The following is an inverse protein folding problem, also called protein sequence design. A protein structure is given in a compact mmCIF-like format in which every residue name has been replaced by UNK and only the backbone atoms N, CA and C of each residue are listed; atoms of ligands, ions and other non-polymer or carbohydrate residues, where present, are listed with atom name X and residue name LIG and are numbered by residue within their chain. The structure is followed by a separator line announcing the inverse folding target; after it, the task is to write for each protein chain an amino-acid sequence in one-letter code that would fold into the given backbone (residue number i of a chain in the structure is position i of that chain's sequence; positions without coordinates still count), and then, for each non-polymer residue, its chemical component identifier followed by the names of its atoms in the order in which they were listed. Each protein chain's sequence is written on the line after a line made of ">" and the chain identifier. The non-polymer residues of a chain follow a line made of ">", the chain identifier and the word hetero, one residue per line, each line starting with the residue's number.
data_IF_502704634593
#
_entry.id   IF_502704634593
#
_cell.length_a   1.000
_cell.length_b   1.000
_cell.length_c   1.000
_cell.angle_alpha   90.00
_cell.angle_beta   90.00
_cell.angle_gamma   90.00
#
_symmetry.space_group_name_H-M   'P 1'
#
loop_
_entity.id
_entity.type
_entity.pdbx_description
1 polymer ?
#
# COMPACT_ATOMS: atom_id res chain seq x y z
N UNK A 1 -4.67 20.56 -24.45
CA UNK A 1 -5.89 21.39 -24.16
C UNK A 1 -6.42 20.66 -22.87
N UNK A 2 -7.61 21.13 -22.44
CA UNK A 2 -8.00 20.78 -21.16
C UNK A 2 -9.22 19.63 -21.84
N UNK A 3 -9.24 18.46 -20.88
CA UNK A 3 -10.55 17.60 -21.25
C UNK A 3 -11.56 17.92 -21.13
N UNK A 4 -12.91 17.76 -21.42
CA UNK A 4 -14.14 18.09 -21.21
C UNK A 4 -14.87 17.71 -19.57
N UNK A 5 -14.26 16.01 -19.60
CA UNK A 5 -14.67 15.23 -18.49
C UNK A 5 -13.32 14.35 -18.15
N UNK A 6 -12.74 15.10 -17.33
CA UNK A 6 -12.27 14.96 -16.41
C UNK A 6 -11.60 13.63 -15.35
N UNK A 7 -12.84 13.16 -14.98
CA UNK A 7 -13.27 12.19 -13.92
C UNK A 7 -13.96 11.24 -14.94
N UNK A 8 -13.27 10.01 -15.03
CA UNK A 8 -13.80 8.86 -15.65
C UNK A 8 -13.76 7.52 -14.86
N UNK A 9 -13.65 7.47 -13.24
CA UNK A 9 -13.99 6.62 -12.81
C UNK A 9 -14.20 6.95 -11.29
N UNK A 10 -14.95 5.69 -10.72
CA UNK A 10 -15.60 5.55 -9.44
C UNK A 10 -14.35 5.78 -8.36
N UNK A 11 -14.41 6.91 -7.70
CA UNK A 11 -13.70 6.91 -5.96
C UNK A 11 -13.80 5.71 -5.08
N UNK A 12 -14.76 4.47 -5.92
CA UNK A 12 -14.83 3.23 -4.73
C UNK A 12 -14.31 2.06 -5.34
N UNK A 13 -14.47 1.99 -6.73
CA UNK A 13 -13.64 0.69 -7.27
C UNK A 13 -12.43 0.64 -7.67
N UNK A 14 -11.71 -0.26 -8.02
CA UNK A 14 -10.66 -0.03 -8.92
C UNK A 14 -10.64 0.84 -10.09
N UNK A 15 -9.76 1.38 -10.48
CA UNK A 15 -9.71 2.52 -11.78
C UNK A 15 -9.12 1.42 -12.82
N UNK A 16 -10.30 1.70 -13.57
CA UNK A 16 -10.31 0.98 -15.16
C UNK A 16 -9.79 1.75 -16.82
N UNK A 17 -9.84 3.28 -16.49
CA UNK A 17 -9.58 4.27 -17.14
C UNK A 17 -8.29 5.03 -17.07
N UNK A 18 -7.41 5.86 -17.76
CA UNK A 18 -6.79 6.95 -17.54
C UNK A 18 -6.53 7.68 -18.77
N UNK A 19 -6.21 9.11 -18.70
CA UNK A 19 -5.65 10.27 -19.42
C UNK A 19 -4.41 9.67 -19.39
N UNK A 20 -3.94 9.34 -20.66
CA UNK A 20 -2.38 9.41 -21.37
C UNK A 20 -1.99 10.94 -21.89
N UNK A 21 -0.77 11.13 -21.97
CA UNK A 21 -0.76 12.57 -23.33
C UNK A 21 0.46 11.82 -23.96
N UNK A 22 0.04 11.68 -25.03
CA UNK A 22 1.05 11.38 -26.62
C UNK A 22 0.70 12.60 -26.92
N UNK A 23 2.26 12.91 -27.84
CA UNK A 23 2.30 13.95 -28.46
C UNK A 23 1.51 15.59 -28.19
N UNK A 24 1.65 15.54 -26.83
CA UNK A 24 0.79 16.84 -25.85
C UNK A 24 -0.82 16.90 -26.17
N UNK A 25 -1.44 15.66 -26.86
CA UNK A 25 -3.07 15.34 -26.87
C UNK A 25 -3.45 14.28 -26.11
N UNK A 26 -4.32 14.81 -25.42
CA UNK A 26 -4.93 13.50 -23.94
C UNK A 26 -5.47 12.17 -24.54
N UNK A 27 -5.42 10.95 -24.84
CA UNK A 27 -5.46 9.75 -24.96
C UNK A 27 -6.30 8.80 -23.73
N UNK A 28 -7.27 8.46 -24.27
CA UNK A 28 -8.12 7.44 -23.16
C UNK A 28 -7.68 6.50 -23.29
N UNK A 29 -6.82 5.86 -22.50
CA UNK A 29 -6.35 4.21 -22.36
C UNK A 29 -6.99 3.61 -21.41
N UNK A 30 -7.02 2.24 -21.76
CA UNK A 30 -8.18 1.17 -20.58
C UNK A 30 -6.90 0.47 -19.69
N UNK A 31 -7.46 0.40 -18.51
CA UNK A 31 -6.65 -0.41 -17.18
C UNK A 31 -6.22 0.86 -16.39
N UNK A 32 -5.52 0.39 -15.09
CA UNK A 32 -4.91 1.14 -14.37
C UNK A 32 -3.73 1.97 -14.88
N UNK A 33 -3.43 3.50 -14.80
CA UNK A 33 -2.56 4.02 -15.05
C UNK A 33 -1.76 3.47 -14.15
N UNK A 34 -0.15 3.03 -14.81
CA UNK A 34 1.01 2.31 -14.47
C UNK A 34 1.40 3.49 -13.23
N UNK A 35 1.93 3.03 -12.05
CA UNK A 35 3.11 4.32 -10.82
C UNK A 35 4.18 4.49 -11.92
N UNK A 36 4.47 5.49 -11.95
CA UNK A 36 5.66 6.31 -12.33
C UNK A 36 5.63 7.68 -12.45
N UNK A 37 7.04 8.32 -12.57
CA UNK A 37 6.85 10.34 -12.86
C UNK A 37 7.40 9.95 -13.86
N UNK A 38 7.50 11.83 -14.27
CA UNK A 38 7.87 12.03 -15.61
C UNK A 38 9.06 12.69 -15.27
N UNK A 39 10.12 12.94 -16.15
CA UNK A 39 11.31 13.67 -15.78
C UNK A 39 11.00 14.86 -17.00
N UNK A 40 10.99 16.07 -16.60
CA UNK A 40 11.80 17.34 -17.16
C UNK A 40 13.00 16.90 -17.11
N UNK A 41 13.75 16.71 -18.50
CA UNK A 41 14.90 17.14 -19.05
C UNK A 41 15.63 17.88 -18.73
N UNK A 42 16.67 18.74 -17.27
CA UNK A 42 16.87 19.94 -16.60
C UNK A 42 17.87 20.21 -17.81
N UNK A 43 18.39 20.92 -18.84
CA UNK A 43 19.18 20.92 -19.89
C UNK A 43 19.22 22.58 -19.90
N UNK A 44 20.38 22.52 -19.22
CA UNK A 44 20.57 24.54 -18.82
C UNK A 44 21.40 24.93 -20.26
N UNK A 45 20.22 25.57 -20.96
CA UNK A 45 20.50 26.14 -22.24
C UNK A 45 19.57 26.92 -23.05
N UNK A 46 19.43 27.95 -23.96
CA UNK A 46 18.33 28.58 -24.47
C UNK A 46 18.30 28.11 -25.92
N UNK A 47 18.41 26.66 -25.60
CA UNK A 47 17.68 26.00 -27.10
C UNK A 47 17.00 25.04 -26.90
N UNK A 48 16.18 24.93 -27.52
CA UNK A 48 15.19 23.69 -27.67
C UNK A 48 14.22 23.66 -26.13
N UNK A 49 13.29 24.12 -26.08
CA UNK A 49 12.49 23.71 -24.70
C UNK A 49 11.34 23.04 -25.15
N UNK A 50 11.56 21.70 -25.94
CA UNK A 50 11.22 20.80 -26.45
C UNK A 50 11.65 19.13 -25.95
N UNK A 51 11.77 18.82 -24.81
CA UNK A 51 12.33 17.72 -24.34
C UNK A 51 11.08 16.72 -24.05
N UNK A 52 10.80 15.98 -24.63
CA UNK A 52 10.09 15.35 -24.25
C UNK A 52 10.07 14.66 -22.84
N UNK A 53 8.69 14.78 -22.29
CA UNK A 53 8.37 14.40 -20.73
C UNK A 53 8.68 13.00 -21.09
N UNK A 54 10.12 12.09 -20.34
CA UNK A 54 10.13 10.91 -20.49
C UNK A 54 9.46 9.98 -19.22
N UNK A 55 8.46 9.41 -19.15
CA UNK A 55 7.92 8.51 -18.12
C UNK A 55 8.57 7.17 -17.68
N UNK A 56 8.63 7.56 -16.60
CA UNK A 56 9.64 6.77 -15.79
C UNK A 56 8.94 5.75 -15.07
N UNK A 57 8.48 4.47 -15.35
CA UNK A 57 7.45 3.44 -14.39
C UNK A 57 8.46 3.16 -12.87
N UNK A 58 7.31 2.91 -12.07
CA UNK A 58 7.99 2.76 -10.39
C UNK A 58 7.46 1.21 -10.64
N UNK A 59 8.43 0.08 -10.86
CA UNK A 59 8.29 -0.89 -11.28
C UNK A 59 7.97 -2.21 -10.11
N UNK A 60 8.66 -1.73 -8.87
CA UNK A 60 8.19 -1.98 -7.76
C UNK A 60 7.08 -1.97 -7.36
N UNK A 61 6.26 -0.43 -7.42
CA UNK A 61 5.28 -0.35 -6.79
C UNK A 61 4.33 -1.04 -7.81
N UNK A 62 4.45 -0.95 -9.55
CA UNK A 62 3.29 -1.24 -10.20
C UNK A 62 3.61 -3.27 -9.57
N UNK A 63 4.45 -3.91 -9.60
CA UNK A 63 4.55 -5.62 -8.91
C UNK A 63 3.75 -5.32 -7.43
N UNK A 64 4.14 -4.88 -6.43
CA UNK A 64 3.09 -4.64 -5.18
C UNK A 64 2.08 -4.58 -5.45
N UNK A 65 1.25 -3.63 -6.39
CA UNK A 65 -0.16 -3.68 -6.82
C UNK A 65 -0.49 -4.78 -7.44
N UNK A 66 -0.14 -5.38 -8.59
CA UNK A 66 -0.43 -6.75 -8.88
C UNK A 66 -0.80 -7.73 -7.96
N UNK A 67 0.46 -8.10 -7.10
CA UNK A 67 0.92 -8.77 -6.05
C UNK A 67 -0.48 -9.15 -5.02
N UNK A 68 -0.65 -7.66 -5.08
CA UNK A 68 -1.76 -7.08 -3.58
C UNK A 68 -3.26 -7.10 -4.02
N UNK A 69 -3.38 -7.14 -5.31
CA UNK A 69 -4.84 -7.75 -6.19
C UNK A 69 -5.11 -8.78 -6.19
N UNK A 70 -3.82 -9.36 -6.88
CA UNK A 70 -4.28 -11.25 -6.51
C UNK A 70 -4.47 -11.54 -5.21
N UNK A 71 -3.93 -11.36 -4.31
CA UNK A 71 -3.69 -11.77 -2.76
C UNK A 71 -5.92 -11.58 -2.36
N UNK A 72 -5.77 -10.38 -2.38
CA UNK A 72 -7.41 -9.54 -2.37
C UNK A 72 -8.13 -10.98 -2.97
N UNK A 73 -8.05 -11.22 -3.93
CA UNK A 73 -8.95 -11.46 -4.67
C UNK A 73 -9.15 -13.60 -4.54
N UNK A 74 -7.24 -13.62 -3.78
CA UNK A 74 -8.00 -14.91 -3.28
C UNK A 74 -8.21 -15.23 -2.01
N UNK A 75 -8.72 -13.77 -1.54
CA UNK A 75 -9.38 -13.92 0.22
C UNK A 75 -8.62 -14.05 1.41
N UNK A 76 -7.38 -13.25 1.03
CA UNK A 76 -6.33 -12.94 1.74
C UNK A 76 -5.33 -14.34 2.70
N UNK A 77 -4.75 -14.92 1.65
CA UNK A 77 -4.12 -16.39 2.49
C UNK A 77 -3.16 -15.52 3.25
N UNK A 78 -2.61 -16.62 4.54
CA UNK A 78 -1.52 -16.42 5.07
C UNK A 78 -1.47 -15.52 6.18
N UNK A 79 -2.45 -14.68 6.34
CA UNK A 79 -3.09 -13.62 7.25
C UNK A 79 -3.73 -14.25 8.94
N UNK A 80 -3.38 -13.22 9.85
CA UNK A 80 -4.09 -13.86 11.27
C UNK A 80 -5.44 -13.65 10.62
N UNK A 81 -6.18 -14.71 12.06
CA UNK A 81 -7.78 -14.93 12.02
C UNK A 81 -8.36 -13.68 12.00
N UNK A 82 -7.82 -12.29 12.17
CA UNK A 82 -8.58 -11.02 12.35
C UNK A 82 -8.73 -10.28 11.34
N UNK A 83 -7.58 -10.49 10.77
CA UNK A 83 -7.36 -9.41 8.94
C UNK A 83 -8.22 -9.72 8.37
N UNK A 84 -9.18 -11.06 8.07
CA UNK A 84 -10.07 -11.01 6.95
C UNK A 84 -10.75 -10.05 7.59
N UNK A 85 -11.68 -10.62 8.99
CA UNK A 85 -12.45 -10.22 9.36
C UNK A 85 -12.39 -8.58 9.62
N UNK A 86 -11.42 -7.62 9.62
CA UNK A 86 -11.69 -6.28 9.67
C UNK A 86 -11.62 -5.94 8.88
N UNK A 87 -10.98 -6.71 7.61
CA UNK A 87 -10.99 -6.21 5.73
C UNK A 87 -12.62 -6.20 5.27
N UNK A 88 -13.03 -7.53 5.89
CA UNK A 88 -14.71 -7.32 5.32
C UNK A 88 -15.84 -6.17 5.93
N UNK A 89 -15.44 -6.42 7.73
CA UNK A 89 -15.69 -4.96 8.09
C UNK A 89 -15.53 -3.72 7.27
N UNK A 90 -14.58 -3.11 6.90
CA UNK A 90 -14.56 -1.88 6.67
C UNK A 90 -14.81 -1.99 4.85
N UNK A 91 -14.88 -3.37 4.45
CA UNK A 91 -15.15 -3.60 2.74
C UNK A 91 -16.92 -3.22 3.14
N UNK A 92 -17.70 -3.77 3.46
CA UNK A 92 -18.57 -4.06 3.89
C UNK A 92 -19.85 -2.33 2.98
N UNK A 93 -20.36 -2.58 1.38
CA UNK A 93 -21.06 -1.62 1.36
C UNK A 93 -22.18 -0.92 2.07
N UNK A 94 -22.56 -1.54 2.96
CA UNK A 94 -23.78 -1.12 3.80
C UNK A 94 -23.15 -0.20 4.79
N UNK A 95 -22.28 0.41 5.05
CA UNK A 95 -21.42 1.02 5.84
C UNK A 95 -21.51 2.60 5.56
N UNK A 96 -22.05 2.89 6.51
CA UNK A 96 -22.43 4.66 6.79
C UNK A 96 -21.79 5.73 5.54
N UNK A 97 -20.19 5.08 5.95
CA UNK A 97 -19.49 5.65 5.16
C UNK A 97 -17.95 5.54 4.68
N UNK A 98 -18.81 4.37 3.60
CA UNK A 98 -17.93 3.53 2.27
C UNK A 98 -16.69 4.32 2.20
N UNK A 99 -15.40 3.04 2.24
CA UNK A 99 -14.15 3.42 1.71
C UNK A 99 -13.95 3.84 0.49
N UNK A 100 -13.21 5.19 0.54
CA UNK A 100 -12.30 4.69 -0.84
C UNK A 100 -11.71 3.73 -1.67
N UNK A 101 -11.29 3.39 -2.70
CA UNK A 101 -10.57 2.08 -3.05
C UNK A 101 -9.13 2.61 -2.51
N UNK A 102 -8.70 4.17 -2.93
CA UNK A 102 -6.90 4.04 -2.66
C UNK A 102 -7.25 4.05 -1.53
N UNK A 103 -7.68 4.12 0.10
CA UNK A 103 -7.75 3.92 1.60
C UNK A 103 -8.25 2.33 1.33
N UNK A 104 -8.42 1.56 1.15
CA UNK A 104 -8.78 0.35 1.35
C UNK A 104 -7.59 -0.31 0.60
N UNK A 105 -7.06 0.05 -0.43
CA UNK A 105 -5.83 -0.70 -0.96
C UNK A 105 -4.48 -0.32 -0.30
N UNK A 106 -4.17 0.92 0.18
CA UNK A 106 -3.43 1.52 1.05
C UNK A 106 -3.65 0.55 2.36
N UNK A 107 -4.55 0.52 2.98
CA UNK A 107 -4.49 -0.53 4.16
C UNK A 107 -4.03 -1.98 3.70
N UNK A 108 -4.26 -2.38 2.78
CA UNK A 108 -4.44 -3.72 2.11
C UNK A 108 -2.51 -3.96 2.04
N UNK A 109 -2.13 -3.02 1.20
CA UNK A 109 -0.74 -3.19 1.03
C UNK A 109 -0.09 -3.26 2.46
N UNK A 110 0.04 -2.24 3.13
CA UNK A 110 0.23 -2.33 4.30
C UNK A 110 0.03 -3.81 4.94
N UNK A 111 -1.21 -4.33 4.91
CA UNK A 111 -1.37 -5.36 6.03
C UNK A 111 -0.54 -6.46 5.04
N UNK A 112 -0.59 -6.69 3.69
CA UNK A 112 0.23 -7.46 2.75
C UNK A 112 1.63 -7.33 3.15
N UNK A 113 2.45 -6.48 3.24
CA UNK A 113 3.81 -6.23 4.02
C UNK A 113 4.29 -6.53 4.79
N UNK A 114 3.50 -6.80 6.07
CA UNK A 114 3.82 -7.16 6.97
C UNK A 114 2.99 -8.57 7.73
N UNK A 115 1.62 -9.32 7.21
CA UNK A 115 1.56 -10.33 7.58
C UNK A 115 1.51 -11.75 6.51
N UNK A 116 1.39 -11.21 5.02
CA UNK A 116 1.60 -11.99 3.47
C UNK A 116 2.97 -13.02 4.05
N UNK A 117 2.92 -14.12 3.64
CA UNK A 117 3.33 -15.25 3.62
C UNK A 117 5.11 -14.61 2.99
N UNK A 118 6.44 -15.16 3.19
CA UNK A 118 7.49 -15.50 2.56
C UNK A 118 7.13 -15.73 1.38
N UNK A 119 6.10 -16.61 0.59
CA UNK A 119 5.94 -16.88 -0.77
C UNK A 119 4.98 -15.70 -1.63
N UNK A 120 4.45 -15.40 -0.58
CA UNK A 120 4.17 -14.24 -1.43
C UNK A 120 4.53 -13.22 -1.53
N UNK A 121 5.43 -12.60 -0.97
CA UNK A 121 6.44 -11.69 -1.68
C UNK A 121 7.95 -12.30 -1.83
N UNK A 122 7.46 -13.13 -2.62
CA UNK A 122 8.68 -13.85 -3.24
C UNK A 122 9.16 -13.06 -4.62
N UNK A 123 10.73 -12.45 -4.83
CA UNK A 123 11.10 -11.91 -6.04
C UNK A 123 10.70 -10.24 -5.64
N UNK A 124 9.98 -9.76 -4.12
CA UNK A 124 9.93 -8.60 -4.08
C UNK A 124 11.16 -8.34 -3.42
N UNK A 125 11.86 -7.61 -3.51
CA UNK A 125 13.36 -6.99 -2.42
C UNK A 125 12.72 -5.20 -2.30
N UNK A 126 12.95 -5.23 -1.13
CA UNK A 126 12.33 -3.21 -0.44
C UNK A 126 13.34 -2.99 0.12
N UNK A 127 13.89 -2.30 -0.65
CA UNK A 127 14.97 -1.61 0.16
C UNK A 127 15.12 -1.01 1.54
N UNK A 128 16.53 -1.00 2.54
CA UNK A 128 16.43 -1.36 3.42
C UNK A 128 17.18 -0.12 4.10
N UNK A 129 16.76 1.07 4.97
CA UNK A 129 17.73 1.98 5.23
C UNK A 129 18.32 1.84 6.45
N UNK A 130 19.46 1.41 6.24
CA UNK A 130 20.62 1.05 7.45
C UNK A 130 19.41 -0.85 8.02
N UNK A 131 19.16 -0.48 9.16
CA UNK A 131 18.43 -1.57 9.69
C UNK A 131 17.17 -2.33 9.82
N UNK A 132 16.99 -0.78 9.37
CA UNK A 132 14.91 -0.39 9.40
C UNK A 132 14.26 -0.77 7.85
N UNK A 133 13.42 -1.28 7.76
CA UNK A 133 12.67 -1.37 5.99
C UNK A 133 11.57 -0.06 6.55
N UNK A 134 11.80 1.15 6.15
CA UNK A 134 10.58 2.51 5.89
C UNK A 134 9.50 1.99 4.75
N UNK A 135 8.46 2.21 4.84
CA UNK A 135 7.08 1.67 4.64
C UNK A 135 6.30 3.55 4.24
N UNK A 136 6.15 3.40 3.21
CA UNK A 136 5.67 5.09 3.17
C UNK A 136 4.60 5.32 1.97
N UNK A 137 3.02 5.21 2.58
CA UNK A 137 1.76 5.56 1.84
C UNK A 137 2.20 7.29 1.04
N UNK A 138 2.25 7.24 -0.28
CA UNK A 138 1.97 8.68 -0.86
C UNK A 138 0.41 8.54 -1.08
N UNK A 139 -0.27 9.42 -0.38
CA UNK A 139 -1.66 9.64 -1.00
C UNK A 139 -1.66 11.70 -1.40
N UNK A 140 -2.74 11.57 -1.83
CA UNK A 140 -3.01 13.27 -2.35
C UNK A 140 -3.80 13.77 -0.91
N UNK A 141 -3.47 15.04 -1.12
CA UNK A 141 -4.45 15.73 0.05
C UNK A 141 -5.85 15.76 -0.46
N UNK A 142 -6.80 15.40 0.86
CA UNK A 142 -8.39 15.30 0.63
C UNK A 142 -8.61 13.77 0.48
N UNK A 143 -7.38 12.79 0.01
CA UNK A 143 -8.03 11.29 0.16
C UNK A 143 -8.32 10.55 1.12
N UNK A 144 -7.76 11.25 2.29
CA UNK A 144 -8.50 10.38 3.62
C UNK A 144 -7.15 9.92 4.03
N UNK A 145 -5.90 10.58 3.75
CA UNK A 145 -4.83 9.53 4.77
C UNK A 145 -4.79 9.67 6.37
N UNK A 146 -5.56 10.03 7.05
CA UNK A 146 -5.45 9.96 8.13
C UNK A 146 -6.34 8.76 8.12
N UNK A 147 -7.58 8.61 7.50
CA UNK A 147 -8.53 7.54 7.79
C UNK A 147 -7.75 6.66 7.77
N UNK A 148 -6.76 6.46 6.60
CA UNK A 148 -6.07 5.16 6.25
C UNK A 148 -5.18 5.00 7.75
N UNK A 149 -4.45 5.66 8.36
CA UNK A 149 -3.67 5.54 9.85
C UNK A 149 -4.54 5.05 11.09
N UNK A 150 -5.62 5.60 10.75
CA UNK A 150 -6.99 5.34 11.69
C UNK A 150 -6.97 3.77 12.22
N UNK A 151 -7.63 3.03 10.75
CA UNK A 151 -7.72 1.99 10.17
C UNK A 151 -6.26 1.11 10.23
N UNK A 152 -5.03 1.25 10.17
CA UNK A 152 -4.09 0.81 10.89
C UNK A 152 -3.58 0.58 11.82
N UNK A 153 -4.09 1.59 12.81
CA UNK A 153 -3.44 1.27 14.14
C UNK A 153 -4.72 0.54 14.81
N UNK A 154 -5.69 0.97 14.22
CA UNK A 154 -7.03 0.16 14.88
C UNK A 154 -6.66 -1.62 14.61
N UNK A 155 -6.40 -1.74 13.41
CA UNK A 155 -6.05 -3.26 12.74
C UNK A 155 -4.34 -3.99 13.70
N UNK A 156 -3.65 -3.22 14.20
CA UNK A 156 -2.62 -3.68 15.12
C UNK A 156 -3.12 -3.60 16.38
N UNK A 157 -3.94 -2.79 16.75
CA UNK A 157 -4.34 -2.99 18.07
C UNK A 157 -5.41 -4.39 18.56
N UNK A 158 -6.37 -4.58 17.39
CA UNK A 158 -7.36 -5.56 17.10
C UNK A 158 -6.11 -6.48 17.28
N UNK A 159 -5.28 -6.81 16.19
CA UNK A 159 -4.50 -8.22 15.87
C UNK A 159 -3.43 -8.09 17.29
N UNK A 160 -3.09 -7.28 18.02
CA UNK A 160 -2.71 -7.60 19.46
C UNK A 160 -3.11 -7.55 20.50
N UNK A 161 -4.60 -7.31 20.37
CA UNK A 161 -5.42 -8.10 21.48
C UNK A 161 -5.82 -9.61 21.34
N UNK A 162 -5.69 -9.88 20.05
CA UNK A 162 -6.51 -11.17 19.79
C UNK A 162 -5.31 -11.97 19.95
N UNK A 163 -4.21 -11.88 19.62
CA UNK A 163 -2.84 -12.66 20.02
C UNK A 163 -1.85 -11.72 21.65
N UNK A 164 -2.23 -11.75 22.44
CA UNK A 164 -1.96 -11.15 23.71
C UNK A 164 -0.09 -12.07 24.45
N UNK A 165 0.04 -13.21 23.55
CA UNK A 165 1.18 -14.17 23.53
C UNK A 165 1.88 -14.11 22.61
N UNK A 166 1.68 -13.24 21.66
CA UNK A 166 2.76 -12.75 20.40
C UNK A 166 3.65 -12.16 20.90
N UNK A 167 4.90 -12.71 21.15
CA UNK A 167 6.08 -11.91 21.46
C UNK A 167 5.98 -10.90 20.12
N UNK A 168 6.31 -9.72 19.65
CA UNK A 168 7.20 -8.86 19.05
C UNK A 168 8.23 -9.94 18.48
N UNK A 169 8.07 -10.53 17.47
CA UNK A 169 9.25 -11.62 16.82
C UNK A 169 9.92 -10.39 16.36
N UNK A 170 11.54 -10.76 16.81
CA UNK A 170 12.84 -9.63 16.74
C UNK A 170 12.91 -10.39 15.16
N UNK A 171 13.29 -9.14 14.79
CA UNK A 171 13.78 -9.75 13.58
C UNK A 171 15.05 -10.11 13.73
N UNK A 172 14.84 -11.45 12.84
CA UNK A 172 16.01 -12.38 13.31
C UNK A 172 17.75 -11.86 14.12
N UNK A 173 18.33 -12.52 14.81
CA UNK A 173 19.41 -13.32 14.97
C UNK A 173 19.10 -14.41 15.49
N UNK A 174 20.30 -15.42 15.15
CA UNK A 174 20.27 -16.75 15.56
C UNK A 174 21.04 -16.88 16.91
N UNK A 175 20.80 -17.68 17.56
CA UNK A 175 21.01 -17.73 19.09
C UNK A 175 20.03 -18.15 20.48
N UNK A 176 20.76 -19.54 20.45
CA UNK A 176 20.16 -20.45 21.56
C UNK A 176 19.17 -19.76 22.69
N UNK A 177 18.11 -20.31 23.26
CA UNK A 177 17.24 -19.84 24.50
C UNK A 177 17.81 -19.94 25.53
N UNK A 178 17.35 -18.79 26.37
CA UNK A 178 17.36 -18.69 27.72
C UNK A 178 16.36 -19.57 28.04
N UNK A 179 16.75 -20.12 29.51
CA UNK A 179 15.79 -20.81 30.46
C UNK A 179 14.99 -19.72 31.35
N UNK A 180 14.24 -20.63 31.35
CA UNK A 180 13.06 -20.14 32.20
C UNK A 180 12.99 -19.52 33.81
N UNK A 181 13.10 -18.41 33.89
CA UNK A 181 13.20 -17.51 35.09
C UNK A 181 11.47 -17.17 35.13
N UNK A 182 10.55 -17.16 36.53
CA UNK A 182 10.19 -16.38 37.32
C UNK A 182 8.91 -15.46 36.47
N UNK A 183 7.85 -15.89 36.93
CA UNK A 183 6.81 -14.79 36.89
C UNK A 183 7.09 -13.58 37.70
N UNK A 184 6.80 -12.30 37.46
CA UNK A 184 6.65 -11.60 38.19
C UNK A 184 6.09 -9.77 37.44
N UNK A 185 4.58 -10.08 38.16
CA UNK A 185 4.33 -8.42 38.40
C UNK A 185 4.18 -7.56 37.16
N UNK A 186 2.67 -6.90 37.40
CA UNK A 186 1.84 -5.72 36.77
C UNK A 186 2.52 -4.55 37.23
N UNK A 187 2.87 -3.68 36.72
CA UNK A 187 2.73 -1.96 37.32
C UNK A 187 2.41 -1.25 35.98
N UNK A 188 1.35 -0.70 36.07
CA UNK A 188 1.87 0.84 35.48
C UNK A 188 2.47 2.11 35.80
N UNK A 189 3.02 2.73 34.97
CA UNK A 189 2.99 4.21 34.69
C UNK A 189 2.64 5.04 33.94
#
# INVERSE_FOLDING_TARGET
>A
MLVDNPIINSPFEEPTRYWAYEEGQPVLKEGRRPAGYYLKARTRGPQMAMLEEEFVPLDLVNTIRERVKAWRQRGYPGVTPITPQLLQHWNNPERQRRLFFCQREAVETLIWLFEASPAEKQGIDIPRDKDLTRYACKMATGSGKTVVMGIVVAWQVLNKLANPQGRCAPVGEGGEPPRRVGSLGIRSL
#
